data_IF_791814290465
#
_entry.id   IF_791814290465
#
_cell.length_a   1.000
_cell.length_b   1.000
_cell.length_c   1.000
_cell.angle_alpha   90.00
_cell.angle_beta   90.00
_cell.angle_gamma   90.00
#
_symmetry.space_group_name_H-M   'P 1'
#
loop_
_entity.id
_entity.type
_entity.pdbx_description
1 polymer ?
#
# COMPACT_ATOMS: atom_id res chain seq x y z
N UNK A 1 13.18 -17.13 -8.27
CA UNK A 1 12.29 -15.94 -8.31
C UNK A 1 11.11 -16.50 -9.19
N UNK A 2 11.62 -16.70 -10.60
CA UNK A 2 10.68 -17.06 -11.91
C UNK A 2 9.15 -17.90 -11.10
N UNK A 3 9.50 -18.85 -10.71
CA UNK A 3 8.52 -20.20 -10.31
C UNK A 3 7.91 -19.90 -9.68
N UNK A 4 8.15 -18.71 -8.16
CA UNK A 4 7.06 -18.11 -7.22
C UNK A 4 6.14 -17.17 -8.05
N UNK A 5 6.83 -16.49 -9.01
CA UNK A 5 6.11 -15.31 -9.92
C UNK A 5 5.23 -16.15 -10.60
N UNK A 6 5.70 -17.24 -11.39
CA UNK A 6 4.51 -18.23 -12.19
C UNK A 6 3.60 -19.18 -11.44
N UNK A 7 3.84 -19.68 -10.32
CA UNK A 7 2.61 -19.75 -9.72
C UNK A 7 1.22 -18.76 -9.06
N UNK A 8 2.33 -17.55 -8.74
CA UNK A 8 1.76 -16.66 -7.93
C UNK A 8 0.40 -15.99 -9.21
N UNK A 9 0.96 -15.81 -10.15
CA UNK A 9 0.01 -15.48 -11.14
C UNK A 9 -1.27 -16.79 -12.15
N UNK A 10 -0.04 -17.57 -12.51
CA UNK A 10 -0.81 -18.62 -13.02
C UNK A 10 -2.12 -18.87 -12.53
N UNK A 11 -2.28 -19.13 -11.03
CA UNK A 11 -3.19 -19.77 -10.40
C UNK A 11 -4.34 -18.51 -9.68
N UNK A 12 -3.92 -17.32 -9.66
CA UNK A 12 -4.34 -16.19 -9.10
C UNK A 12 -6.14 -16.07 -8.98
N UNK A 13 -6.60 -16.62 -9.90
CA UNK A 13 -7.78 -17.19 -10.45
C UNK A 13 -8.70 -17.14 -9.53
N UNK A 14 -8.05 -18.49 -8.86
CA UNK A 14 -8.87 -19.52 -7.95
C UNK A 14 -8.34 -19.04 -6.82
N UNK A 15 -8.18 -18.06 -6.05
CA UNK A 15 -7.35 -18.21 -4.90
C UNK A 15 -8.92 -17.31 -4.04
N UNK A 16 -9.08 -17.45 -2.97
CA UNK A 16 -10.12 -17.20 -2.27
C UNK A 16 -11.45 -17.18 -3.01
N UNK A 17 -11.67 -18.11 -3.96
CA UNK A 17 -12.75 -18.88 -4.53
C UNK A 17 -13.13 -19.90 -4.43
N UNK A 18 -11.96 -21.15 -5.14
CA UNK A 18 -12.04 -22.37 -4.64
C UNK A 18 -10.98 -23.38 -3.90
N UNK A 19 -9.97 -22.77 -3.72
CA UNK A 19 -8.91 -22.85 -2.44
C UNK A 19 -8.06 -21.40 -2.50
N UNK A 20 -7.04 -21.72 -1.45
CA UNK A 20 -6.29 -20.77 -1.19
C UNK A 20 -4.95 -21.63 -2.11
N UNK A 21 -4.11 -20.34 -2.65
CA UNK A 21 -3.41 -20.62 -3.62
C UNK A 21 -1.97 -20.78 -2.69
N UNK A 22 -0.95 -21.33 -3.66
CA UNK A 22 0.21 -21.38 -2.46
C UNK A 22 1.09 -20.93 -3.34
N UNK A 23 1.81 -19.79 -3.88
CA UNK A 23 2.40 -19.39 -4.49
C UNK A 23 4.16 -20.27 -4.51
N UNK A 24 4.51 -21.15 -3.50
CA UNK A 24 6.07 -21.62 -2.44
C UNK A 24 6.34 -19.96 -1.92
N UNK A 25 7.14 -20.16 -0.81
CA UNK A 25 7.55 -19.32 0.21
C UNK A 25 8.32 -17.91 -0.11
N UNK A 26 7.91 -17.27 0.78
CA UNK A 26 8.48 -15.94 0.29
C UNK A 26 9.86 -15.65 1.21
N UNK A 27 10.76 -14.83 0.57
CA UNK A 27 12.24 -14.77 0.63
C UNK A 27 12.75 -13.90 0.46
N UNK A 28 13.64 -13.04 1.24
CA UNK A 28 13.93 -11.83 1.00
C UNK A 28 15.63 -11.52 1.42
N UNK A 29 15.74 -12.85 1.51
CA UNK A 29 17.17 -13.14 1.62
C UNK A 29 18.15 -12.89 0.70
N UNK A 30 19.46 -13.01 1.14
CA UNK A 30 20.51 -12.64 -0.02
C UNK A 30 20.76 -14.25 -0.76
N UNK A 31 20.89 -14.27 -2.08
CA UNK A 31 21.49 -13.79 -3.17
C UNK A 31 20.69 -12.46 -3.66
N UNK A 32 19.24 -12.39 -3.13
CA UNK A 32 18.57 -11.84 -3.88
C UNK A 32 18.49 -9.93 -3.22
N UNK A 33 18.65 -8.70 -4.21
CA UNK A 33 19.01 -7.73 -4.13
C UNK A 33 17.24 -6.73 -3.37
N UNK A 34 17.21 -6.01 -2.61
CA UNK A 34 16.30 -5.31 -1.97
C UNK A 34 15.32 -5.03 -2.81
N UNK A 35 15.17 -4.85 -4.02
CA UNK A 35 14.42 -4.65 -4.76
C UNK A 35 13.43 -5.01 -5.22
N UNK A 36 14.08 -6.72 -5.12
CA UNK A 36 13.42 -7.77 -5.88
C UNK A 36 13.13 -8.51 -4.41
N UNK A 37 13.04 -8.55 -3.06
CA UNK A 37 12.58 -8.39 -2.34
C UNK A 37 11.25 -7.57 -1.96
N UNK A 38 11.76 -6.77 -2.13
CA UNK A 38 10.06 -5.83 -1.94
C UNK A 38 9.33 -6.57 -3.17
N UNK A 39 9.75 -6.67 -4.43
CA UNK A 39 8.93 -7.10 -5.23
C UNK A 39 7.80 -8.09 -4.99
N UNK A 40 8.47 -9.25 -4.24
CA UNK A 40 7.92 -10.31 -3.93
C UNK A 40 6.80 -10.09 -2.97
N UNK A 41 7.32 -9.40 -1.91
CA UNK A 41 6.29 -9.35 -0.69
C UNK A 41 5.10 -8.37 -0.89
N UNK A 42 5.34 -7.53 -1.84
CA UNK A 42 4.08 -6.55 -2.19
C UNK A 42 3.69 -7.51 -3.07
N UNK A 43 3.84 -8.27 -4.45
CA UNK A 43 3.01 -9.11 -4.97
C UNK A 43 2.03 -9.85 -4.02
N UNK A 44 2.59 -10.41 -3.15
CA UNK A 44 1.63 -11.76 -2.24
C UNK A 44 0.94 -10.99 -1.44
N UNK A 45 1.20 -9.80 -0.79
CA UNK A 45 0.55 -9.08 -0.09
C UNK A 45 -0.62 -8.54 -0.76
N UNK A 46 -0.55 -8.22 -2.09
CA UNK A 46 -1.66 -7.79 -2.90
C UNK A 46 -2.69 -8.80 -4.00
N UNK A 47 -2.11 -10.17 -3.20
CA UNK A 47 -2.86 -11.29 -3.94
C UNK A 47 -3.79 -12.15 -3.21
N UNK A 48 -3.46 -11.49 -1.72
CA UNK A 48 -4.32 -12.72 -0.55
C UNK A 48 -3.87 -14.16 -0.75
N UNK A 49 -2.79 -14.61 -1.28
CA UNK A 49 -2.43 -15.59 -1.31
C UNK A 49 -1.97 -15.89 0.22
N UNK A 50 -1.38 -17.70 0.05
CA UNK A 50 -0.78 -18.03 1.38
C UNK A 50 0.62 -17.24 1.09
N UNK A 51 0.81 -16.82 2.41
CA UNK A 51 2.28 -16.45 2.76
C UNK A 51 2.85 -17.10 3.33
N UNK A 52 3.85 -17.63 3.30
CA UNK A 52 4.72 -18.52 3.82
C UNK A 52 6.23 -17.89 3.85
N UNK A 53 6.78 -17.46 5.06
CA UNK A 53 8.06 -16.86 4.92
C UNK A 53 9.40 -17.80 5.49
N UNK A 54 10.13 -18.17 4.56
CA UNK A 54 11.00 -19.05 4.55
C UNK A 54 12.29 -18.45 4.50
N UNK A 55 12.60 -17.19 5.50
CA UNK A 55 13.96 -16.76 6.47
C UNK A 55 14.17 -17.03 7.40
N UNK A 56 15.64 -17.27 7.63
CA UNK A 56 16.13 -16.72 9.12
C UNK A 56 15.47 -15.99 9.50
N UNK A 57 14.66 -15.72 10.04
CA UNK A 57 14.61 -13.88 10.82
C UNK A 57 15.68 -13.12 11.29
N UNK A 58 16.30 -13.96 12.51
CA UNK A 58 17.60 -13.35 13.40
C UNK A 58 18.36 -13.08 12.56
N UNK A 59 18.71 -13.70 11.47
CA UNK A 59 19.79 -13.07 10.51
C UNK A 59 19.44 -12.17 9.26
N UNK A 60 18.23 -11.99 9.36
CA UNK A 60 18.19 -10.94 8.35
C UNK A 60 18.47 -9.46 8.19
N UNK A 61 18.63 -8.26 8.03
CA UNK A 61 19.58 -7.37 8.17
C UNK A 61 18.06 -6.42 8.18
N UNK A 62 17.50 -5.55 9.24
CA UNK A 62 16.42 -5.02 9.68
C UNK A 62 15.78 -3.99 8.99
N UNK A 63 16.73 -4.20 7.51
CA UNK A 63 15.39 -3.20 6.20
C UNK A 63 14.79 -4.13 5.47
N UNK A 64 15.20 -5.69 5.71
CA UNK A 64 15.19 -6.66 4.78
C UNK A 64 13.59 -7.10 5.82
N UNK A 65 13.71 -7.22 6.95
CA UNK A 65 12.89 -7.62 8.03
C UNK A 65 11.43 -6.91 8.13
N UNK A 66 11.93 -5.51 7.54
CA UNK A 66 10.54 -4.87 7.50
C UNK A 66 9.99 -4.58 6.39
N UNK A 67 10.12 -5.88 5.16
CA UNK A 67 9.50 -6.23 4.38
C UNK A 67 7.86 -7.12 4.58
N UNK A 68 8.46 -7.64 5.69
CA UNK A 68 7.74 -8.98 6.11
C UNK A 68 6.71 -7.89 7.02
N UNK A 69 7.21 -7.17 7.76
CA UNK A 69 6.59 -6.42 8.79
C UNK A 69 5.13 -5.72 8.02
N UNK A 70 5.59 -4.98 7.07
CA UNK A 70 4.84 -4.57 6.45
C UNK A 70 3.74 -4.97 5.42
N UNK A 71 3.74 -6.03 5.36
CA UNK A 71 3.25 -7.46 4.41
C UNK A 71 2.62 -8.36 5.50
N UNK A 72 2.92 -8.48 6.52
CA UNK A 72 1.58 -9.23 7.11
C UNK A 72 0.96 -8.45 7.80
N UNK A 73 -0.03 -8.99 8.12
CA UNK A 73 -0.69 -10.46 7.92
C UNK A 73 -1.32 -10.64 6.05
N UNK A 74 -1.45 -11.72 5.64
CA UNK A 74 -2.33 -11.92 4.54
C UNK A 74 -3.74 -11.45 5.17
N UNK A 75 -4.53 -10.77 3.76
CA UNK A 75 -5.41 -9.91 3.80
C UNK A 75 -6.48 -10.92 2.89
N UNK A 76 -7.58 -11.25 3.44
CA UNK A 76 -8.80 -11.86 2.56
C UNK A 76 -9.13 -11.47 1.08
N UNK A 77 -7.98 -11.58 0.18
CA UNK A 77 -8.04 -10.87 -1.27
C UNK A 77 -8.88 -11.83 -2.31
N UNK A 78 -9.91 -11.30 -2.71
CA UNK A 78 -10.27 -12.60 -4.18
C UNK A 78 -10.10 -11.33 -5.63
N UNK A 79 -9.56 -12.17 -6.43
CA UNK A 79 -9.09 -11.91 -7.40
C UNK A 79 -10.40 -11.52 -8.55
N UNK A 80 -10.57 -10.64 -9.49
CA UNK A 80 -11.54 -9.87 -10.23
C UNK A 80 -10.69 -10.92 -11.62
N UNK A 81 -10.03 -11.52 -12.11
CA UNK A 81 -9.65 -12.05 -12.97
C UNK A 81 -10.57 -13.77 -12.50
N UNK A 82 -11.61 -13.59 -13.88
CA UNK A 82 -12.01 -15.18 -13.95
C UNK A 82 -11.53 -16.06 -14.59
N UNK A 83 -10.57 -15.99 -15.41
CA UNK A 83 -9.26 -16.63 -16.01
C UNK A 83 -7.84 -16.57 -15.68
N UNK A 84 -7.09 -17.75 -16.42
CA UNK A 84 -5.78 -17.26 -16.01
C UNK A 84 -4.98 -15.89 -17.14
N UNK A 85 -3.98 -15.20 -15.76
CA UNK A 85 -3.82 -13.71 -16.60
C UNK A 85 -2.81 -14.61 -18.14
N UNK A 86 -3.13 -13.63 -19.09
CA UNK A 86 -2.59 -13.62 -20.56
C UNK A 86 -1.85 -15.12 -20.45
N UNK A 87 -1.72 -16.58 -20.14
CA UNK A 87 -0.73 -17.27 -21.13
C UNK A 87 -1.20 -17.53 -22.47
N UNK A 88 -0.45 -16.99 -23.36
CA UNK A 88 -0.30 -16.64 -24.58
C UNK A 88 0.89 -18.09 -25.28
N UNK A 89 1.71 -17.78 -24.57
CA UNK A 89 2.95 -19.14 -25.33
C UNK A 89 3.28 -20.74 -24.40
N UNK A 90 2.65 -20.35 -23.24
CA UNK A 90 2.70 -21.61 -22.79
C UNK A 90 1.46 -22.65 -23.08
N UNK A 91 1.22 -23.08 -23.76
CA UNK A 91 0.00 -24.06 -24.21
C UNK A 91 0.97 -25.65 -25.27
N UNK A 92 0.39 -26.24 -23.99
CA UNK A 92 0.55 -28.05 -24.37
C UNK A 92 -0.92 -28.45 -25.23
N UNK A 93 -0.90 -28.72 -26.52
CA UNK A 93 -2.13 -29.26 -27.38
C UNK A 93 -3.38 -28.19 -26.74
N UNK A 94 -3.23 -26.83 -26.79
CA UNK A 94 -3.75 -26.02 -26.95
C UNK A 94 -4.48 -25.64 -25.57
N UNK A 95 -3.84 -26.55 -24.67
CA UNK A 95 -3.96 -26.15 -23.42
C UNK A 95 -3.24 -25.54 -22.36
N UNK A 96 -3.36 -24.34 -21.89
CA UNK A 96 -2.68 -23.69 -20.85
C UNK A 96 -2.07 -24.53 -20.18
N UNK A 97 -0.72 -24.18 -19.94
CA UNK A 97 0.48 -25.04 -19.77
C UNK A 97 0.76 -24.18 -18.37
N UNK A 98 0.46 -23.91 -17.22
CA UNK A 98 0.67 -23.88 -16.01
C UNK A 98 0.53 -22.52 -15.64
N UNK A 99 1.70 -21.66 -16.03
CA UNK A 99 2.26 -20.82 -15.79
C UNK A 99 2.70 -19.28 -16.93
N UNK A 100 2.39 -17.99 -16.23
CA UNK A 100 2.75 -17.24 -18.08
C UNK A 100 4.55 -17.27 -17.71
N UNK A 101 4.95 -16.84 -18.61
CA UNK A 101 6.46 -16.82 -19.05
C UNK A 101 6.66 -14.91 -18.73
N UNK A 102 8.37 -14.80 -17.71
CA UNK A 102 8.02 -12.76 -17.48
C UNK A 102 7.48 -12.18 -18.27
N UNK A 103 8.09 -12.23 -19.47
CA UNK A 103 7.27 -11.37 -20.89
C UNK A 103 5.57 -11.25 -20.62
N UNK A 104 5.00 -12.16 -20.26
CA UNK A 104 3.72 -12.05 -20.15
C UNK A 104 3.07 -12.01 -18.75
N UNK A 105 4.32 -11.74 -17.36
CA UNK A 105 3.88 -11.38 -16.71
C UNK A 105 2.94 -9.73 -16.17
N UNK A 106 1.99 -9.49 -15.44
CA UNK A 106 1.36 -8.06 -15.60
C UNK A 106 2.23 -7.33 -15.31
N UNK A 107 2.03 -5.81 -16.36
CA UNK A 107 2.84 -4.89 -16.03
C UNK A 107 2.17 -4.17 -14.47
N UNK A 108 1.17 -4.48 -13.90
CA UNK A 108 0.78 -3.95 -12.53
C UNK A 108 -0.20 -4.64 -11.90
N UNK A 109 -0.20 -4.75 -10.69
CA UNK A 109 -1.46 -5.58 -9.64
C UNK A 109 -2.06 -4.25 -8.89
N UNK A 110 -3.56 -4.34 -9.36
CA UNK A 110 -4.79 -3.31 -8.68
C UNK A 110 -5.36 -3.59 -7.40
N UNK A 111 -5.30 -3.34 -6.38
CA UNK A 111 -6.08 -4.15 -5.57
C UNK A 111 -6.86 -2.88 -5.30
N UNK A 112 -8.53 -3.19 -5.25
CA UNK A 112 -9.41 -2.33 -4.99
C UNK A 112 -9.65 -2.89 -3.23
N UNK A 113 -9.85 -1.41 -2.53
CA UNK A 113 -10.13 -2.02 -1.33
C UNK A 113 -11.08 -1.06 -0.69
N UNK A 114 -12.10 -1.55 0.11
CA UNK A 114 -13.22 -1.16 0.46
C UNK A 114 -13.12 -1.41 2.12
N UNK A 115 -12.38 -0.26 3.07
CA UNK A 115 -12.15 -0.53 4.56
C UNK A 115 -12.37 1.00 5.07
N UNK A 116 -12.08 1.12 6.28
CA UNK A 116 -12.51 1.85 7.33
C UNK A 116 -12.10 3.71 6.90
N UNK A 117 -11.60 3.59 5.85
CA UNK A 117 -10.78 4.52 5.20
C UNK A 117 -11.28 5.09 3.96
N UNK A 118 -12.93 4.54 3.59
CA UNK A 118 -13.30 4.89 2.45
C UNK A 118 -12.66 3.49 1.27
N UNK A 119 -12.96 3.88 0.06
CA UNK A 119 -12.63 2.98 -0.92
C UNK A 119 -11.69 3.90 -1.83
N UNK A 120 -10.33 2.55 -2.36
CA UNK A 120 -9.35 3.52 -2.60
C UNK A 120 -8.68 2.20 -3.22
N UNK A 121 -7.36 2.47 -4.15
CA UNK A 121 -6.82 1.62 -5.08
C UNK A 121 -5.52 1.26 -4.23
N UNK A 122 -4.91 0.22 -4.16
CA UNK A 122 -3.39 -0.22 -3.68
C UNK A 122 -2.97 -1.04 -5.20
N UNK A 123 -2.25 0.14 -5.89
CA UNK A 123 -1.32 -0.39 -7.34
C UNK A 123 0.09 -0.45 -7.13
N UNK A 124 0.67 -2.09 -7.32
CA UNK A 124 1.83 -2.07 -7.47
C UNK A 124 2.25 -2.14 -8.67
N UNK A 125 3.09 -1.11 -9.17
CA UNK A 125 3.59 -1.18 -10.68
C UNK A 125 5.10 -1.99 -10.93
N UNK A 126 5.33 -2.66 -11.95
CA UNK A 126 6.46 -3.53 -11.61
C UNK A 126 7.55 -3.14 -13.15
N UNK A 127 8.79 -3.18 -12.69
CA UNK A 127 9.77 -3.28 -13.53
C UNK A 127 10.23 -4.87 -13.50
N UNK A 128 9.95 -5.40 -14.79
CA UNK A 128 10.45 -6.77 -15.00
C UNK A 128 11.63 -6.92 -15.76
N UNK A 129 12.57 -5.79 -15.94
CA UNK A 129 13.63 -5.49 -16.97
C UNK A 129 15.14 -5.59 -15.84
N UNK A 130 16.06 -6.39 -16.50
CA UNK A 130 17.00 -6.36 -15.78
C UNK A 130 18.00 -4.92 -16.11
N UNK A 131 17.35 -3.96 -16.59
CA UNK A 131 18.02 -2.74 -16.17
C UNK A 131 16.72 -1.37 -15.69
N UNK A 132 17.38 -0.35 -15.44
CA UNK A 132 16.27 0.84 -14.59
C UNK A 132 15.30 1.29 -16.13
N UNK A 133 13.75 1.46 -15.93
CA UNK A 133 13.42 1.35 -16.41
C UNK A 133 11.96 2.67 -16.22
N UNK A 134 11.54 3.02 -17.20
CA UNK A 134 10.11 3.83 -17.39
C UNK A 134 8.95 3.38 -16.99
N UNK A 135 8.28 3.21 -16.00
CA UNK A 135 7.08 2.42 -15.72
C UNK A 135 5.90 3.53 -16.33
N UNK A 136 4.70 3.43 -16.18
CA UNK A 136 3.42 4.18 -16.26
C UNK A 136 2.35 3.49 -15.94
N UNK A 137 1.57 4.47 -15.28
CA UNK A 137 -0.24 3.79 -15.89
C UNK A 137 -0.68 4.79 -15.96
N UNK A 138 -2.59 4.96 -17.07
CA UNK A 138 -3.38 5.32 -16.82
C UNK A 138 -5.10 5.44 -15.58
N UNK A 139 -5.73 6.02 -15.41
CA UNK A 139 -6.55 6.16 -14.40
C UNK A 139 -7.22 5.28 -15.00
N UNK A 140 -7.77 5.21 -16.33
CA UNK A 140 -8.62 4.63 -17.18
C UNK A 140 -8.39 3.12 -16.85
N UNK A 141 -6.87 2.78 -17.06
CA UNK A 141 -6.46 1.61 -16.89
C UNK A 141 -6.78 0.83 -15.55
N UNK A 142 -6.88 1.26 -14.72
CA UNK A 142 -7.28 0.97 -13.25
C UNK A 142 -8.39 1.13 -13.25
N UNK A 143 -9.49 1.42 -14.11
CA UNK A 143 -10.68 1.60 -14.34
C UNK A 143 -11.35 2.45 -13.28
N UNK A 144 -10.41 3.47 -12.94
CA UNK A 144 -10.62 4.87 -12.27
C UNK A 144 -11.05 6.25 -12.91
N UNK A 145 -12.14 6.65 -12.75
CA UNK A 145 -12.64 7.77 -13.12
C UNK A 145 -11.88 9.31 -13.93
N UNK A 146 -11.67 9.30 -15.29
CA UNK A 146 -10.46 9.92 -15.38
C UNK A 146 -10.67 11.44 -15.31
N UNK A 147 -11.87 11.85 -14.81
CA UNK A 147 -12.25 13.22 -14.73
C UNK A 147 -12.16 14.00 -13.34
N UNK A 148 -12.06 12.61 -12.19
CA UNK A 148 -11.44 12.96 -11.08
C UNK A 148 -9.94 12.96 -11.02
N UNK A 149 -9.62 13.64 -9.54
CA UNK A 149 -8.49 13.68 -9.43
C UNK A 149 -7.67 12.51 -8.25
N UNK A 150 -6.41 12.34 -7.88
CA UNK A 150 -6.53 10.96 -7.31
C UNK A 150 -5.16 11.29 -6.51
N UNK A 151 -5.03 11.60 -5.29
CA UNK A 151 -4.22 11.40 -4.38
C UNK A 151 -3.12 10.07 -4.68
N UNK A 152 -2.04 10.54 -5.09
CA UNK A 152 -0.95 9.33 -5.02
C UNK A 152 -0.08 8.99 -3.64
N UNK A 153 0.09 7.99 -3.41
CA UNK A 153 0.99 8.02 -2.11
C UNK A 153 2.21 6.81 -2.12
N UNK A 154 3.25 6.95 -2.61
CA UNK A 154 4.57 5.79 -2.29
C UNK A 154 4.66 5.22 -0.97
N UNK A 155 4.03 4.09 -0.98
CA UNK A 155 3.75 2.95 0.13
C UNK A 155 5.45 2.34 0.84
N UNK A 156 5.89 2.48 0.19
CA UNK A 156 7.49 2.01 0.85
C UNK A 156 8.26 3.30 0.97
N UNK A 157 8.15 4.17 -0.12
CA UNK A 157 9.49 5.49 0.18
C UNK A 157 8.67 6.01 1.60
N UNK A 158 7.51 5.96 1.68
CA UNK A 158 6.59 6.92 3.14
C UNK A 158 6.45 8.41 2.07
N UNK A 159 6.26 8.43 1.33
CA UNK A 159 6.27 9.75 0.52
C UNK A 159 5.22 9.89 -0.48
N UNK A 160 4.42 11.05 -0.21
CA UNK A 160 3.09 11.71 -0.90
C UNK A 160 3.80 12.23 -2.45
N UNK A 161 3.33 11.39 -3.31
CA UNK A 161 3.59 11.78 -5.00
C UNK A 161 2.99 12.62 -5.29
N UNK A 162 1.83 13.40 -5.11
CA UNK A 162 1.06 15.02 -5.64
C UNK A 162 -0.36 14.27 -5.59
N UNK A 163 -0.99 14.70 -6.86
CA UNK A 163 -2.20 14.92 -7.69
C UNK A 163 -2.42 14.18 -9.22
N UNK A 164 -2.75 13.12 -9.22
CA UNK A 164 -2.72 12.52 -10.65
C UNK A 164 -3.96 12.80 -11.12
N UNK A 165 -4.15 13.43 -12.31
CA UNK A 165 -5.38 13.54 -13.54
C UNK A 165 -5.74 12.63 -14.66
N UNK A 166 -4.83 11.67 -15.01
CA UNK A 166 -4.44 11.30 -15.79
C UNK A 166 -3.55 9.64 -15.97
N UNK A 167 -2.33 10.44 -16.78
CA UNK A 167 -1.48 9.23 -17.14
C UNK A 167 -0.26 9.77 -15.92
N UNK A 168 0.13 8.70 -14.95
CA UNK A 168 1.55 8.76 -14.16
C UNK A 168 2.51 7.99 -14.47
N UNK A 169 3.56 8.40 -14.29
CA UNK A 169 4.92 7.87 -14.93
C UNK A 169 6.20 7.84 -13.71
N UNK A 170 7.11 6.55 -13.55
CA UNK A 170 7.82 6.95 -12.68
C UNK A 170 9.32 5.89 -13.35
N UNK A 171 10.48 6.20 -12.65
CA UNK A 171 11.54 5.47 -13.41
C UNK A 171 11.77 4.05 -12.18
N UNK A 172 11.77 3.12 -12.17
CA UNK A 172 11.85 1.83 -11.64
C UNK A 172 13.29 1.55 -11.57
N UNK A 173 14.11 0.37 -10.25
CA UNK A 173 15.15 0.13 -10.49
C UNK A 173 14.86 -1.25 -11.33
N UNK A 174 15.95 -2.02 -11.67
CA UNK A 174 16.30 -3.34 -12.44
C UNK A 174 15.46 -4.50 -11.21
N UNK A 175 14.19 -5.17 -11.75
CA UNK A 175 13.50 -5.61 -10.70
C UNK A 175 12.81 -5.10 -9.65
N UNK A 176 12.27 -3.96 -9.71
CA UNK A 176 11.76 -2.75 -8.89
C UNK A 176 10.40 -2.88 -8.75
N UNK A 177 9.55 -2.53 -7.86
CA UNK A 177 8.28 -2.42 -7.50
C UNK A 177 7.88 -0.49 -6.96
N UNK A 178 7.23 -0.38 -7.52
CA UNK A 178 6.41 0.91 -6.80
C UNK A 178 5.23 0.69 -6.44
N UNK A 179 4.90 0.82 -5.16
CA UNK A 179 3.79 0.66 -4.63
C UNK A 179 2.41 1.60 -3.99
N UNK A 180 1.87 2.20 -4.76
CA UNK A 180 0.90 3.74 -4.64
C UNK A 180 -0.57 2.99 -4.23
N UNK A 181 -0.87 4.23 -2.71
CA UNK A 181 -2.29 4.21 -2.54
C UNK A 181 -2.61 5.26 -3.08
N UNK A 182 -3.84 5.18 -3.95
CA UNK A 182 -4.51 5.81 -4.50
C UNK A 182 -5.53 6.42 -4.39
N UNK A 183 -5.99 7.65 -3.86
CA UNK A 183 -7.30 7.98 -3.49
C UNK A 183 -8.04 9.07 -3.97
N UNK A 184 -9.29 9.11 -4.57
CA UNK A 184 -10.04 10.71 -4.77
C UNK A 184 -9.87 11.64 -4.01
N UNK A 185 -9.47 13.12 -4.68
CA UNK A 185 -9.00 13.59 -3.57
C UNK A 185 -10.19 14.32 -3.39
N UNK A 186 -10.45 14.45 -1.76
CA UNK A 186 -11.88 15.54 -1.35
C UNK A 186 -11.59 16.91 -0.64
N UNK A 187 -12.78 17.69 -0.39
CA UNK A 187 -12.43 19.27 0.18
C UNK A 187 -12.61 18.67 1.77
N UNK A 188 -11.42 18.12 2.04
CA UNK A 188 -11.03 17.60 3.61
C UNK A 188 -9.93 16.90 3.96
N UNK A 189 -10.01 17.24 5.04
CA UNK A 189 -8.46 16.20 5.74
C UNK A 189 -8.93 14.37 5.42
N UNK A 190 -8.12 13.69 5.03
CA UNK A 190 -7.92 12.62 4.50
C UNK A 190 -6.53 11.93 4.99
N UNK A 191 -6.78 10.50 5.24
CA UNK A 191 -5.69 9.77 5.85
C UNK A 191 -5.49 9.14 4.45
N UNK A 192 -4.06 8.82 4.16
CA UNK A 192 -3.43 8.48 2.86
C UNK A 192 -3.19 7.18 3.40
N UNK A 193 -2.45 7.04 4.16
CA UNK A 193 -1.30 5.78 4.61
C UNK A 193 -1.27 5.56 5.71
N UNK A 194 -0.84 4.42 6.23
CA UNK A 194 -0.54 4.35 8.12
C UNK A 194 1.31 3.42 7.47
N UNK A 195 2.15 3.50 8.61
CA UNK A 195 3.15 2.70 8.49
C UNK A 195 2.63 1.36 8.69
N UNK A 196 1.66 0.91 9.04
CA UNK A 196 1.78 -0.40 9.40
C UNK A 196 1.57 -1.71 8.37
N UNK A 197 1.00 -1.21 7.36
CA UNK A 197 0.51 -2.64 6.52
C UNK A 197 0.36 -1.93 4.57
N UNK A 198 0.67 -2.66 4.04
CA UNK A 198 0.89 -2.09 2.68
C UNK A 198 -0.36 -1.79 2.15
N UNK A 199 -1.19 -2.06 2.88
CA UNK A 199 -3.12 -1.87 2.09
C UNK A 199 -3.73 -0.92 2.69
N UNK A 200 -3.06 -0.40 3.94
CA UNK A 200 -3.31 0.65 4.60
C UNK A 200 -4.75 0.16 5.29
N UNK A 201 -5.00 -1.02 5.37
CA UNK A 201 -6.69 -1.43 5.75
C UNK A 201 -6.63 -1.75 7.21
N UNK A 202 -5.36 -2.04 7.37
CA UNK A 202 -4.99 -3.18 8.69
C UNK A 202 -5.63 -2.94 10.07
N UNK A 203 -4.38 -1.53 9.89
CA UNK A 203 -4.41 -0.89 11.11
C UNK A 203 -5.77 -0.15 11.81
N UNK A 204 -6.34 0.35 10.91
CA UNK A 204 -7.63 1.44 11.05
C UNK A 204 -8.54 1.26 11.57
N UNK A 205 -9.30 1.33 12.54
CA UNK A 205 -10.62 0.76 12.99
C UNK A 205 -11.90 1.65 13.13
N UNK A 206 -11.59 3.17 13.45
CA UNK A 206 -12.44 3.94 12.80
C UNK A 206 -11.62 5.12 12.07
N UNK A 207 -12.35 6.19 11.82
CA UNK A 207 -11.77 7.62 11.10
C UNK A 207 -13.29 8.43 10.39
N UNK A 208 -12.96 9.63 11.29
CA UNK A 208 -14.23 10.71 11.61
C UNK A 208 -14.06 11.77 11.32
N UNK A 209 -14.22 12.40 9.98
CA UNK A 209 -13.60 14.16 10.09
C UNK A 209 -15.41 14.53 10.40
N UNK A 210 -15.05 15.88 11.20
CA UNK A 210 -15.98 16.16 11.60
C UNK A 210 -15.83 17.70 11.31
N UNK A 211 -16.77 18.56 10.41
CA UNK A 211 -16.49 19.60 9.84
C UNK A 211 -16.80 20.86 11.06
N UNK A 212 -17.92 20.77 11.90
CA UNK A 212 -18.55 21.20 12.87
C UNK A 212 -17.85 21.63 13.79
N UNK A 213 -16.29 20.65 14.40
CA UNK A 213 -15.09 21.05 15.36
C UNK A 213 -14.20 21.02 14.49
N UNK A 214 -13.75 21.34 13.19
CA UNK A 214 -13.03 20.72 12.34
C UNK A 214 -11.96 19.83 12.99
N UNK A 215 -12.26 18.52 12.96
CA UNK A 215 -11.39 17.68 13.93
C UNK A 215 -11.51 16.49 13.53
N UNK A 216 -10.68 15.66 13.01
CA UNK A 216 -10.50 14.65 12.22
C UNK A 216 -9.48 13.60 13.30
N UNK A 217 -10.34 12.54 13.74
CA UNK A 217 -10.28 11.39 14.44
C UNK A 217 -10.21 10.11 14.22
N UNK A 218 -9.52 9.01 15.16
CA UNK A 218 -9.86 8.04 14.44
C UNK A 218 -9.46 6.68 15.46
N UNK A 219 -9.58 5.55 15.31
CA UNK A 219 -8.88 4.76 16.52
C UNK A 219 -8.36 3.53 15.50
N UNK A 220 -6.89 2.66 16.10
CA UNK A 220 -5.56 2.31 15.18
C UNK A 220 -5.28 0.81 15.87
N UNK A 221 -5.72 -0.08 15.52
CA UNK A 221 -4.54 -1.14 16.02
C UNK A 221 -2.97 -1.01 15.78
N UNK A 222 -2.29 -1.01 17.05
CA UNK A 222 -1.33 -0.60 16.82
C UNK A 222 0.10 -2.34 17.50
N UNK A 223 0.96 -2.17 16.79
CA UNK A 223 1.83 -3.28 17.70
C UNK A 223 2.58 -2.46 18.86
N UNK A 224 2.46 -3.49 20.37
CA UNK A 224 3.19 -2.56 21.42
C UNK A 224 4.98 -2.14 20.74
N UNK A 225 5.30 -1.09 21.78
CA UNK A 225 6.42 -0.85 21.10
C UNK A 225 7.29 -0.37 19.53
N UNK A 226 6.20 -0.77 18.92
CA UNK A 226 6.39 -0.23 17.24
C UNK A 226 5.85 0.80 17.01
N UNK A 227 6.98 2.18 17.17
CA UNK A 227 6.23 3.67 16.25
C UNK A 227 5.12 3.22 15.41
N UNK A 228 4.35 4.26 15.40
CA UNK A 228 3.06 3.80 14.41
C UNK A 228 2.89 5.47 13.72
N UNK A 229 2.82 5.72 12.22
CA UNK A 229 2.78 6.98 11.73
C UNK A 229 1.66 6.67 11.09
N UNK A 230 0.60 8.16 11.05
CA UNK A 230 -0.91 8.27 9.97
C UNK A 230 0.27 9.30 8.99
N UNK A 231 -0.16 8.94 7.68
CA UNK A 231 0.41 9.83 6.23
C UNK A 231 -1.10 10.39 5.89
N UNK A 232 -1.09 11.50 5.86
CA UNK A 232 -2.70 12.24 5.92
C UNK A 232 -2.63 13.23 4.69
N UNK A 233 -3.72 13.68 4.25
CA UNK A 233 -3.60 15.38 3.54
C UNK A 233 -4.12 15.76 3.79
N UNK A 234 -3.91 17.23 4.00
CA UNK A 234 -4.96 18.56 4.31
C UNK A 234 -4.71 19.48 3.32
N UNK A 235 -6.37 20.00 3.29
CA UNK A 235 -6.85 21.10 2.44
C UNK A 235 -5.65 22.32 2.80
N UNK A 236 -4.66 23.08 1.60
CA UNK A 236 -4.01 24.15 1.99
C UNK A 236 -4.73 25.38 2.89
N UNK A 237 -5.74 25.53 2.96
CA UNK A 237 -6.38 26.46 3.57
C UNK A 237 -6.57 25.95 5.58
N UNK A 238 -6.07 24.70 5.27
CA UNK A 238 -6.06 24.31 6.75
C UNK A 238 -5.09 24.13 7.73
N UNK A 239 -4.69 24.45 8.60
CA UNK A 239 -3.50 24.30 9.73
C UNK A 239 -3.93 23.63 10.75
N UNK A 240 -2.90 22.62 10.96
CA UNK A 240 -2.78 21.89 12.41
C UNK A 240 -2.29 22.49 13.38
N UNK A 241 -3.70 22.47 14.38
CA UNK A 241 -3.59 23.13 15.43
C UNK A 241 -3.44 22.40 16.90
N UNK A 242 -3.35 21.38 17.02
CA UNK A 242 -3.09 20.37 17.81
C UNK A 242 -3.12 18.41 17.32
N UNK A 243 -2.30 18.04 18.04
CA UNK A 243 -2.68 16.27 17.95
C UNK A 243 -3.08 16.03 19.56
N UNK A 244 -3.72 15.36 19.42
CA UNK A 244 -4.11 14.30 20.53
C UNK A 244 -4.43 13.15 20.82
N UNK A 245 -3.40 12.22 21.28
CA UNK A 245 -3.84 11.14 21.22
C UNK A 245 -3.57 10.16 22.89
N UNK A 246 -4.24 9.37 23.02
CA UNK A 246 -3.57 8.26 24.37
C UNK A 246 -2.31 7.33 24.22
N UNK A 247 -1.41 8.09 23.45
CA UNK A 247 0.62 7.78 23.12
C UNK A 247 1.06 8.76 23.18
N UNK A 248 2.12 9.03 23.28
CA UNK A 248 3.07 10.10 22.87
C UNK A 248 3.01 10.55 21.50
N UNK A 249 3.01 11.62 21.43
CA UNK A 249 2.78 11.86 20.12
C UNK A 249 4.44 12.43 20.04
N UNK A 250 4.87 11.92 19.03
CA UNK A 250 6.68 11.95 18.89
C UNK A 250 6.41 13.35 17.87
N UNK A 251 6.17 13.76 16.62
CA UNK A 251 6.17 14.75 16.25
C UNK A 251 4.55 14.57 15.24
N UNK A 252 4.24 16.00 14.31
CA UNK A 252 3.43 16.19 13.52
C UNK A 252 4.35 16.98 12.86
N UNK A 253 4.36 16.57 11.24
CA UNK A 253 5.32 17.38 10.16
C UNK A 253 3.59 18.02 9.22
N UNK A 254 3.95 19.06 8.43
CA UNK A 254 2.83 19.01 7.30
C UNK A 254 4.08 19.86 6.34
N UNK A 255 4.22 19.68 4.96
CA UNK A 255 4.78 19.78 3.71
C UNK A 255 4.05 20.74 3.68
N UNK A 256 4.69 21.93 1.89
CA UNK A 256 3.82 22.42 1.31
C UNK A 256 2.28 22.50 0.56
N UNK A 257 3.22 21.00 -0.20
CA UNK A 257 1.97 20.08 -1.00
C UNK A 257 0.20 19.85 -0.17
N UNK A 258 0.65 19.63 1.27
CA UNK A 258 -0.71 19.66 1.81
C UNK A 258 -0.23 18.02 2.49
N UNK A 259 0.72 17.36 2.34
CA UNK A 259 1.08 15.93 3.23
C UNK A 259 0.98 16.24 4.72
N UNK A 260 0.95 15.71 5.38
CA UNK A 260 0.84 15.43 6.99
C UNK A 260 1.10 14.59 7.36
N UNK A 261 2.50 14.27 8.32
CA UNK A 261 2.66 13.07 9.13
C UNK A 261 2.36 13.34 10.44
N UNK A 262 1.85 12.54 10.65
CA UNK A 262 1.74 12.52 12.27
C UNK A 262 2.46 10.95 12.91
N UNK A 263 3.22 11.16 13.82
CA UNK A 263 3.72 9.95 14.48
C UNK A 263 3.85 9.98 15.88
N UNK A 264 3.23 8.79 16.27
CA UNK A 264 3.23 8.43 17.27
C UNK A 264 4.08 6.81 18.48
N UNK A 265 4.44 7.25 19.34
CA UNK A 265 5.49 5.58 19.98
C UNK A 265 4.47 4.68 19.64
N UNK A 266 5.08 3.75 19.95
CA UNK A 266 4.55 2.64 20.07
C UNK A 266 3.51 2.07 21.49
N UNK A 267 4.27 2.68 22.64
CA UNK A 267 3.74 2.19 23.73
C UNK A 267 2.57 3.04 24.57
N UNK A 268 1.12 2.06 24.52
CA UNK A 268 0.37 2.45 25.15
C UNK A 268 -0.15 2.33 26.64
N UNK A 269 -1.02 3.16 27.50
CA UNK A 269 -1.00 2.78 28.44
C UNK A 269 -1.98 1.54 28.86
N UNK A 270 -1.46 1.22 29.95
CA UNK A 270 -1.97 -0.57 30.52
C UNK A 270 -3.27 -0.22 30.53
N UNK A 271 -4.13 -1.81 29.49
CA UNK A 271 -4.93 -1.99 29.45
C UNK A 271 -5.74 -1.29 28.16
N UNK A 272 -5.31 0.03 28.04
CA UNK A 272 -5.82 -0.01 26.29
C UNK A 272 -5.51 -0.51 25.17
N UNK A 273 -5.83 -1.47 24.15
CA UNK A 273 -5.75 -2.10 23.60
C UNK A 273 -5.55 -1.65 21.98
N UNK A 274 -6.09 -0.33 22.03
CA UNK A 274 -6.06 0.98 20.57
C UNK A 274 -5.77 2.10 21.01
N UNK A 275 -4.70 2.91 19.91
CA UNK A 275 -4.47 4.05 19.63
C UNK A 275 -5.72 4.67 19.26
N UNK A 276 -6.07 5.66 20.06
CA UNK A 276 -7.18 7.02 20.01
C UNK A 276 -6.29 7.86 19.68
N UNK A 277 -6.73 8.29 18.53
CA UNK A 277 -6.53 10.23 18.16
C UNK A 277 -6.95 11.17 17.47
N UNK A 278 -6.94 12.43 17.76
CA UNK A 278 -7.48 13.59 17.15
C UNK A 278 -6.68 14.60 16.84
N UNK A 279 -6.97 14.84 15.40
CA UNK A 279 -6.08 15.65 14.68
C UNK A 279 -6.68 16.90 14.94
N UNK A 280 -7.27 18.63 15.49
CA UNK A 280 -7.88 19.70 15.57
C UNK A 280 -7.17 20.90 14.38
N UNK A 281 -8.05 21.11 13.94
CA UNK A 281 -7.90 22.05 12.29
C UNK A 281 -8.40 23.06 12.70
N UNK A 282 -7.67 24.33 11.83
CA UNK A 282 -8.79 25.52 11.93
C UNK A 282 -8.12 25.92 10.60
N UNK A 283 -9.65 26.84 10.17
CA UNK A 283 -9.00 27.57 8.80
C UNK A 283 -7.68 28.63 9.08
N UNK A 284 -7.09 29.05 8.07
CA UNK A 284 -6.09 29.91 7.48
C UNK A 284 -6.88 31.13 6.96
N UNK A 285 -6.57 32.49 7.95
CA UNK A 285 -7.22 33.23 7.60
C UNK A 285 -6.01 33.58 5.90
N UNK A 286 -6.79 33.89 5.34
CA UNK A 286 -6.20 34.40 4.31
C UNK A 286 -5.98 36.03 3.93
N UNK A 287 -4.48 36.01 4.12
CA UNK A 287 -4.16 37.06 3.93
C UNK A 287 -4.32 37.52 2.38
N UNK A 288 -5.57 38.56 2.53
CA UNK A 288 -5.90 39.04 1.36
C UNK A 288 -4.72 39.89 0.63
N UNK A 289 -4.37 39.58 -0.66
CA UNK A 289 -3.12 40.35 -1.08
C UNK A 289 -3.90 41.23 -2.41
#
# INVERSE_FOLDING_TARGET
MQTFFHSLFGANYLNNIVWFCDPDVVMVRNPLSYEEGQTIVSTIALTGQTYMASDFMDRLPARKLELYRKTIPTTPIKPIDLYPYKILQNKRNGVVWCCPRVKEFPRAIDLKVNGVGGEYDVLALFNWEDKAAEKSFSLEELGLDPEKKYHLFNFWEAKYMGISEGTFTAWLPPHGTLVLIIREVKNQPQLLATSRHITSSISPQKISWNPADMTLNGISSIVPGDSYSLFLWKPENLEVVKVEANAEVLFHRSDENGSLEVKFAGDLPEGTPHLTWKIVFKEQEKLEK
#
